data_IF_260531861666
#
_entry.id   IF_260531861666
#
_cell.length_a   1.000
_cell.length_b   1.000
_cell.length_c   1.000
_cell.angle_alpha   90.00
_cell.angle_beta   90.00
_cell.angle_gamma   90.00
#
_symmetry.space_group_name_H-M   'P 1'
#
loop_
_entity.id
_entity.type
_entity.pdbx_description
1 polymer ?
#
# COMPACT_ATOMS: atom_id res chain seq x y z
N UNK A 1 20.54 8.77 1.09
CA UNK A 1 22.07 8.86 -0.28
C UNK A 1 21.72 7.99 -1.13
N UNK A 2 20.92 8.26 -2.44
CA UNK A 2 20.94 7.54 -3.88
C UNK A 2 21.93 6.74 -3.90
N UNK A 3 22.36 5.64 -4.23
CA UNK A 3 23.55 5.44 -4.97
C UNK A 3 22.97 5.64 -6.70
N UNK A 4 23.88 6.47 -6.93
CA UNK A 4 23.82 6.66 -8.70
C UNK A 4 23.63 5.32 -9.23
N UNK A 5 22.72 4.84 -9.67
CA UNK A 5 22.66 3.00 -10.22
C UNK A 5 22.95 3.61 -11.50
N UNK A 6 24.33 3.04 -11.99
CA UNK A 6 25.08 3.71 -13.24
C UNK A 6 24.72 2.53 -13.68
N UNK A 7 23.27 2.39 -15.16
CA UNK A 7 22.88 1.50 -15.93
C UNK A 7 24.25 1.68 -17.02
N UNK A 8 25.56 0.42 -16.72
CA UNK A 8 26.08 0.20 -17.54
C UNK A 8 25.59 -1.16 -18.62
N UNK A 9 25.35 -0.69 -20.17
CA UNK A 9 25.86 -1.40 -21.13
C UNK A 9 26.32 -2.62 -22.04
N UNK A 10 26.18 -3.62 -21.66
CA UNK A 10 27.02 -4.53 -22.11
C UNK A 10 26.17 -5.37 -23.34
N UNK A 11 27.08 -5.63 -24.33
CA UNK A 11 28.47 -5.06 -24.78
C UNK A 11 28.58 -3.49 -24.66
N UNK A 12 29.60 -3.20 -24.18
CA UNK A 12 29.84 -1.35 -24.40
C UNK A 12 29.58 -1.24 -25.53
N UNK A 13 28.98 0.10 -26.01
CA UNK A 13 28.96 0.59 -27.43
C UNK A 13 30.21 1.28 -27.29
N UNK A 14 31.09 1.76 -26.18
CA UNK A 14 32.46 2.04 -26.60
C UNK A 14 33.29 1.70 -25.62
N UNK A 15 34.25 0.69 -26.07
CA UNK A 15 35.07 0.20 -25.00
C UNK A 15 35.93 1.31 -24.31
N UNK A 16 36.34 0.66 -22.45
CA UNK A 16 37.06 1.51 -21.72
C UNK A 16 38.49 2.35 -22.85
N UNK A 17 38.33 3.49 -22.92
CA UNK A 17 39.32 4.67 -23.39
C UNK A 17 39.09 4.97 -24.78
N UNK A 18 38.57 4.15 -25.13
CA UNK A 18 37.92 4.45 -26.74
C UNK A 18 36.63 5.39 -27.41
N UNK A 19 36.86 6.83 -26.25
CA UNK A 19 36.22 8.31 -26.00
C UNK A 19 36.60 8.86 -27.49
N UNK A 20 37.87 8.90 -26.95
CA UNK A 20 39.47 9.67 -28.22
C UNK A 20 38.97 9.15 -29.42
N UNK A 21 38.60 7.72 -30.04
CA UNK A 21 38.28 7.00 -31.02
C UNK A 21 36.89 7.55 -31.42
N UNK A 22 35.70 7.35 -30.96
CA UNK A 22 34.81 7.82 -30.92
C UNK A 22 34.59 9.65 -31.31
N UNK A 23 35.05 10.25 -31.03
CA UNK A 23 35.30 11.76 -31.17
C UNK A 23 35.93 12.13 -32.57
N UNK A 24 36.79 10.99 -33.02
CA UNK A 24 37.77 10.89 -34.12
C UNK A 24 36.99 10.61 -35.51
N UNK A 25 36.05 9.73 -35.10
CA UNK A 25 35.47 8.88 -36.17
C UNK A 25 34.38 10.04 -36.08
N UNK A 26 33.74 10.96 -35.61
CA UNK A 26 32.74 11.85 -36.14
C UNK A 26 31.19 10.99 -35.93
N UNK A 27 31.41 10.32 -34.77
CA UNK A 27 30.20 9.45 -34.42
C UNK A 27 29.70 10.01 -32.58
N UNK A 28 28.24 9.99 -32.40
CA UNK A 28 28.04 10.56 -31.30
C UNK A 28 26.87 9.78 -30.67
N UNK A 29 26.83 8.92 -29.54
CA UNK A 29 25.62 8.63 -29.45
C UNK A 29 24.22 9.31 -28.74
N UNK A 30 23.32 8.87 -29.45
CA UNK A 30 21.64 9.27 -29.65
C UNK A 30 21.04 8.46 -28.87
N UNK A 31 20.09 8.52 -28.36
CA UNK A 31 18.98 7.98 -27.50
C UNK A 31 17.63 8.61 -28.39
N UNK A 32 16.93 7.52 -28.52
CA UNK A 32 15.45 7.73 -28.83
C UNK A 32 14.40 7.01 -27.58
N UNK A 33 13.95 7.89 -27.14
CA UNK A 33 12.38 7.47 -26.04
C UNK A 33 11.29 6.67 -27.33
N UNK A 34 10.84 5.70 -26.65
CA UNK A 34 9.89 4.87 -27.45
C UNK A 34 8.69 5.85 -26.52
N UNK A 35 7.91 5.85 -28.02
CA UNK A 35 6.37 6.46 -27.12
C UNK A 35 5.41 5.78 -26.44
N UNK A 36 5.99 4.71 -26.08
CA UNK A 36 4.98 3.46 -25.57
C UNK A 36 4.79 3.67 -24.34
N UNK A 37 6.55 3.43 -23.52
CA UNK A 37 6.75 3.52 -22.17
C UNK A 37 8.05 4.44 -22.28
N UNK A 38 8.61 4.39 -20.87
CA UNK A 38 10.31 4.54 -20.60
C UNK A 38 11.38 3.98 -20.85
N UNK A 39 10.82 3.30 -21.99
CA UNK A 39 12.32 2.50 -22.59
C UNK A 39 12.96 3.19 -23.63
N UNK A 40 14.22 3.24 -23.75
CA UNK A 40 15.36 4.13 -25.05
C UNK A 40 15.81 3.64 -25.50
N UNK A 41 15.97 3.70 -27.00
CA UNK A 41 17.17 3.15 -27.62
C UNK A 41 18.02 3.96 -28.22
N UNK A 42 19.27 2.84 -27.38
CA UNK A 42 20.52 3.84 -27.51
C UNK A 42 21.77 3.41 -28.71
N UNK A 43 21.85 4.15 -29.42
CA UNK A 43 22.82 3.93 -30.30
C UNK A 43 23.52 4.73 -30.84
N UNK A 44 25.05 4.35 -31.63
CA UNK A 44 25.87 5.17 -32.27
C UNK A 44 25.19 6.09 -33.93
N UNK A 45 25.44 7.44 -33.71
CA UNK A 45 25.00 7.83 -35.27
C UNK A 45 26.35 8.39 -35.83
N UNK A 46 26.16 8.53 -36.81
CA UNK A 46 27.26 10.42 -37.41
C UNK A 46 26.51 11.22 -37.61
N UNK A 47 26.56 12.24 -37.14
CA UNK A 47 26.25 13.85 -37.18
C UNK A 47 25.71 14.42 -38.42
N UNK A 48 26.54 13.48 -39.48
CA UNK A 48 26.47 13.34 -40.76
C UNK A 48 25.05 13.27 -41.87
N UNK A 49 24.94 12.20 -41.00
CA UNK A 49 23.24 11.58 -41.47
C UNK A 49 22.09 11.56 -41.36
N UNK A 50 21.91 12.68 -40.14
CA UNK A 50 20.94 13.49 -40.03
C UNK A 50 20.53 14.73 -41.02
N UNK A 51 21.82 15.09 -41.48
CA UNK A 51 21.45 16.08 -42.66
C UNK A 51 20.82 16.19 -43.84
N UNK A 52 19.74 17.01 -44.21
CA UNK A 52 19.30 16.29 -45.51
C UNK A 52 19.64 16.76 -46.98
N UNK A 53 20.09 15.12 -47.34
CA UNK A 53 20.63 15.74 -48.91
C UNK A 53 21.81 14.74 -48.71
N UNK A 54 22.50 14.13 -47.75
CA UNK A 54 23.86 13.49 -48.24
C UNK A 54 23.53 11.83 -47.79
N UNK A 55 24.57 11.01 -49.04
CA UNK A 55 24.77 9.58 -49.05
C UNK A 55 24.87 9.24 -47.73
N UNK A 56 23.62 8.46 -47.32
CA UNK A 56 24.01 7.05 -46.14
C UNK A 56 25.38 6.51 -46.42
N UNK A 57 26.40 7.45 -45.67
CA UNK A 57 27.83 6.13 -46.03
C UNK A 57 27.30 4.58 -45.20
N UNK A 58 27.42 3.59 -45.36
CA UNK A 58 27.03 2.73 -45.55
C UNK A 58 27.49 2.17 -44.07
N UNK A 59 27.01 2.49 -43.05
CA UNK A 59 26.98 1.63 -41.59
C UNK A 59 27.62 0.73 -41.74
N UNK A 60 28.51 0.05 -41.34
CA UNK A 60 29.04 -1.12 -40.81
C UNK A 60 27.03 -1.91 -40.43
N UNK A 61 27.21 -3.05 -40.89
CA UNK A 61 26.14 -4.19 -41.48
C UNK A 61 25.71 -4.23 -40.05
N UNK A 62 26.76 -3.87 -38.68
CA UNK A 62 25.98 -4.60 -36.99
C UNK A 62 26.04 -3.43 -36.58
N UNK A 63 26.00 -2.53 -36.34
CA UNK A 63 25.46 -1.74 -35.15
C UNK A 63 24.84 -2.05 -34.40
N UNK A 64 25.30 -2.09 -33.51
CA UNK A 64 24.45 -2.35 -32.18
C UNK A 64 23.67 -1.87 -31.55
N UNK A 65 22.48 -1.76 -31.32
CA UNK A 65 21.13 -1.06 -30.64
C UNK A 65 20.66 -1.43 -29.77
N UNK A 66 20.71 -0.47 -28.12
CA UNK A 66 20.38 -1.22 -27.28
C UNK A 66 18.98 -0.71 -26.93
N UNK A 67 18.14 -1.42 -26.32
CA UNK A 67 16.87 -1.27 -25.46
C UNK A 67 17.45 -0.75 -24.29
N UNK A 68 17.20 0.08 -24.08
CA UNK A 68 17.42 0.21 -22.14
C UNK A 68 15.82 1.09 -21.42
N UNK A 69 15.40 0.09 -20.28
CA UNK A 69 14.38 0.57 -19.66
C UNK A 69 14.99 1.34 -18.17
N UNK A 70 14.14 2.57 -18.10
CA UNK A 70 14.32 3.04 -16.58
C UNK A 70 13.28 2.19 -15.74
N UNK A 71 12.22 1.29 -16.16
CA UNK A 71 11.33 0.59 -15.42
C UNK A 71 12.13 -0.79 -15.46
N UNK A 72 12.09 -1.40 -14.37
CA UNK A 72 12.33 -2.73 -13.86
C UNK A 72 10.84 -3.56 -14.85
N UNK A 73 11.11 -4.78 -15.82
CA UNK A 73 10.14 -5.55 -15.97
C UNK A 73 9.24 -6.12 -14.74
N UNK A 74 7.96 -6.36 -14.95
CA UNK A 74 6.73 -6.53 -13.95
C UNK A 74 7.46 -8.04 -13.64
N UNK A 75 7.66 -8.47 -12.57
CA UNK A 75 7.52 -9.99 -11.79
C UNK A 75 6.72 -10.49 -12.13
N UNK A 76 7.11 -12.01 -12.35
CA UNK A 76 5.30 -12.93 -11.91
C UNK A 76 4.34 -12.14 -10.63
N UNK A 77 4.66 -12.13 -10.04
CA UNK A 77 3.97 -11.61 -8.46
C UNK A 77 3.37 -10.25 -8.71
N UNK A 78 3.67 -9.13 -9.32
CA UNK A 78 3.09 -8.09 -9.96
C UNK A 78 2.10 -8.31 -10.93
N UNK A 79 2.31 -9.21 -12.14
CA UNK A 79 1.81 -9.57 -12.95
C UNK A 79 0.68 -9.70 -12.80
N UNK A 80 0.70 -11.21 -11.89
CA UNK A 80 -0.65 -11.49 -11.18
C UNK A 80 -1.55 -10.24 -10.50
N UNK A 81 -0.87 -9.49 -9.68
CA UNK A 81 -1.42 -8.87 -9.02
C UNK A 81 -2.22 -7.80 -10.00
N UNK A 82 -1.91 -7.15 -11.35
CA UNK A 82 -2.19 -6.24 -11.93
C UNK A 82 -3.04 -6.92 -12.83
N UNK A 83 -3.14 -8.00 -13.55
CA UNK A 83 -3.84 -8.85 -14.49
C UNK A 83 -5.16 -9.25 -13.76
N UNK A 84 -4.72 -9.92 -12.27
CA UNK A 84 -6.95 -9.88 -11.57
C UNK A 84 -7.05 -8.73 -11.26
N UNK A 85 -6.60 -7.61 -10.40
CA UNK A 85 -7.13 -6.51 -10.43
C UNK A 85 -7.60 -5.51 -11.84
N UNK A 86 -6.92 -5.66 -12.86
CA UNK A 86 -7.86 -4.86 -13.99
C UNK A 86 -9.18 -5.90 -14.39
N UNK A 87 -9.14 -7.11 -13.99
CA UNK A 87 -10.73 -7.71 -13.92
C UNK A 87 -12.00 -7.02 -13.04
N UNK A 88 -11.26 -6.54 -12.17
CA UNK A 88 -12.35 -5.62 -10.77
C UNK A 88 -12.26 -4.50 -11.46
N UNK A 89 -11.24 -3.75 -12.19
CA UNK A 89 -11.25 -2.33 -12.55
C UNK A 89 -12.25 -2.45 -14.05
N UNK A 90 -12.33 -3.35 -15.01
CA UNK A 90 -12.53 -3.77 -15.92
C UNK A 90 -14.79 -3.52 -15.82
N UNK A 91 -14.73 -4.05 -14.78
CA UNK A 91 -15.86 -4.27 -14.25
C UNK A 91 -16.65 -3.54 -13.97
N UNK A 92 -15.97 -2.50 -12.87
CA UNK A 92 -16.25 -1.24 -12.32
C UNK A 92 -16.50 -0.05 -13.47
N UNK A 93 -15.67 -0.34 -14.79
CA UNK A 93 -15.64 0.64 -15.87
C UNK A 93 -17.02 0.38 -16.81
N UNK A 94 -17.63 -0.99 -16.93
CA UNK A 94 -18.36 -1.17 -17.63
C UNK A 94 -19.86 -0.56 -16.79
N UNK A 95 -20.03 -1.06 -15.62
CA UNK A 95 -20.88 -0.28 -14.63
C UNK A 95 -20.64 1.29 -15.10
N UNK A 96 -19.46 1.93 -15.11
CA UNK A 96 -19.98 3.78 -14.77
C UNK A 96 -20.04 3.99 -16.84
N UNK A 97 -19.92 2.71 -17.67
CA UNK A 97 -20.36 2.86 -19.04
C UNK A 97 -22.02 2.96 -19.11
N UNK A 98 -22.37 1.76 -18.27
CA UNK A 98 -23.98 1.68 -18.60
C UNK A 98 -24.57 2.62 -17.51
N UNK A 99 -24.01 2.90 -17.13
CA UNK A 99 -25.14 4.20 -16.21
C UNK A 99 -24.98 5.38 -16.65
N UNK A 100 -23.82 5.38 -17.28
CA UNK A 100 -24.17 6.86 -18.55
C UNK A 100 -25.02 6.85 -19.43
N UNK A 101 -24.66 5.77 -20.04
CA UNK A 101 -25.85 4.91 -21.66
C UNK A 101 -27.23 5.35 -20.84
N UNK A 102 -27.21 4.92 -19.56
CA UNK A 102 -28.90 4.91 -19.51
C UNK A 102 -29.12 6.02 -18.41
N UNK A 103 -28.26 7.17 -18.26
CA UNK A 103 -28.55 8.33 -18.04
C UNK A 103 -28.91 8.22 -16.10
N UNK A 104 -28.54 7.01 -15.83
CA UNK A 104 -28.70 6.67 -13.86
C UNK A 104 -27.40 7.61 -13.32
N UNK A 105 -28.00 7.62 -11.87
CA UNK A 105 -26.95 8.17 -11.53
C UNK A 105 -26.20 7.24 -10.74
N UNK A 106 -25.34 6.65 -10.37
CA UNK A 106 -24.49 5.33 -9.65
C UNK A 106 -24.30 5.62 -8.06
N UNK A 107 -24.83 6.72 -8.01
CA UNK A 107 -24.20 6.80 -6.34
C UNK A 107 -26.08 7.35 -5.86
N UNK A 108 -27.38 7.03 -6.67
CA UNK A 108 -28.73 7.10 -6.06
C UNK A 108 -28.80 5.82 -6.21
N UNK A 109 -28.84 5.11 -7.54
CA UNK A 109 -29.31 3.28 -7.52
C UNK A 109 -28.69 2.30 -6.64
N UNK A 110 -29.28 1.89 -5.58
CA UNK A 110 -28.67 0.87 -4.80
C UNK A 110 -28.43 0.05 -5.49
N UNK A 111 -28.91 -0.83 -6.58
CA UNK A 111 -27.88 -1.84 -7.61
C UNK A 111 -26.75 -1.44 -7.30
N UNK A 112 -26.35 -0.10 -8.35
CA UNK A 112 -25.67 0.58 -8.80
C UNK A 112 -24.16 0.48 -7.08
N UNK A 113 -24.76 0.88 -6.18
CA UNK A 113 -23.81 1.41 -4.69
C UNK A 113 -23.32 -0.38 -4.40
N UNK A 114 -24.53 -1.27 -4.07
CA UNK A 114 -23.88 -2.69 -3.71
C UNK A 114 -23.13 -3.15 -4.44
N UNK A 115 -23.29 -3.46 -5.50
CA UNK A 115 -22.13 -3.99 -6.76
C UNK A 115 -20.64 -2.75 -6.97
N UNK A 116 -20.88 -2.00 -6.97
CA UNK A 116 -19.36 -0.58 -6.41
C UNK A 116 -18.84 -1.14 -5.00
N UNK A 117 -19.68 -1.41 -4.19
CA UNK A 117 -18.87 -1.73 -2.66
C UNK A 117 -18.50 -3.26 -2.81
N UNK A 118 -19.31 -4.35 -3.39
CA UNK A 118 -18.70 -5.32 -3.86
C UNK A 118 -17.26 -5.49 -4.02
N UNK A 119 -16.96 -4.52 -5.30
CA UNK A 119 -15.89 -4.54 -6.45
C UNK A 119 -14.95 -4.03 -5.47
N UNK A 120 -15.29 -3.03 -4.61
CA UNK A 120 -14.30 -2.09 -3.51
C UNK A 120 -13.76 -3.57 -2.99
N UNK A 121 -14.44 -4.42 -2.08
CA UNK A 121 -14.03 -5.51 -1.12
C UNK A 121 -13.11 -6.84 -1.84
N UNK A 122 -14.00 -7.19 -3.40
CA UNK A 122 -13.22 -7.65 -4.19
C UNK A 122 -11.82 -7.08 -3.91
N UNK A 123 -11.81 -5.56 -3.88
CA UNK A 123 -10.46 -5.29 -4.88
C UNK A 123 -9.45 -6.01 -3.29
N UNK A 124 -9.97 -5.18 -2.08
CA UNK A 124 -9.54 -5.37 -0.61
C UNK A 124 -8.42 -6.52 -0.51
N UNK A 125 -10.09 -7.70 -0.86
CA UNK A 125 -9.85 -8.90 -0.64
C UNK A 125 -8.24 -9.20 -1.52
N UNK A 126 -8.29 -9.35 -2.77
CA UNK A 126 -7.10 -9.81 -3.49
C UNK A 126 -5.90 -9.02 -2.83
N UNK A 127 -6.04 -7.86 -3.09
CA UNK A 127 -4.81 -7.40 -2.26
C UNK A 127 -4.11 -7.63 -1.02
N UNK A 128 -5.58 -8.38 0.11
CA UNK A 128 -4.97 -9.30 1.01
C UNK A 128 -4.25 -10.55 0.96
N UNK A 129 -5.10 -11.33 -0.06
CA UNK A 129 -4.47 -12.64 -0.59
C UNK A 129 -3.13 -12.12 -1.32
N UNK A 130 -2.63 -11.67 -2.11
CA UNK A 130 -1.50 -10.81 -2.57
C UNK A 130 -0.68 -10.84 -1.65
N UNK A 131 -0.81 -10.46 -0.49
CA UNK A 131 -0.05 -10.02 0.42
C UNK A 131 0.65 -11.42 1.42
N UNK A 132 -0.62 -12.47 1.38
CA UNK A 132 -0.29 -13.84 2.13
C UNK A 132 0.57 -14.78 1.00
N UNK A 133 0.16 -14.65 -0.24
CA UNK A 133 1.30 -14.88 -0.79
C UNK A 133 2.47 -15.14 -0.96
N UNK A 134 2.78 -13.40 -0.97
CA UNK A 134 4.22 -13.18 -1.10
C UNK A 134 4.95 -13.66 0.29
N UNK A 135 4.15 -13.58 1.95
CA UNK A 135 4.64 -13.98 2.45
C UNK A 135 5.22 -15.35 3.08
N UNK A 136 4.24 -16.47 2.35
CA UNK A 136 4.05 -17.74 2.21
C UNK A 136 5.14 -17.90 1.26
N UNK A 137 5.42 -17.45 0.36
CA UNK A 137 6.54 -17.78 -1.44
C UNK A 137 7.74 -16.83 -0.95
N UNK A 138 8.53 -17.58 0.22
CA UNK A 138 9.89 -16.93 0.49
C UNK A 138 11.43 -17.26 -0.40
N UNK A 139 11.11 -18.12 -1.69
CA UNK A 139 11.91 -18.18 -2.55
C UNK A 139 11.98 -17.73 -3.83
N UNK A 140 11.19 -16.49 -4.33
CA UNK A 140 11.67 -16.14 -5.71
C UNK A 140 12.16 -14.45 -5.45
N UNK A 141 12.64 -13.72 -6.50
CA UNK A 141 12.86 -12.67 -6.35
C UNK A 141 11.77 -11.72 -6.33
N UNK A 142 11.92 -10.86 -5.47
CA UNK A 142 10.58 -9.68 -5.30
C UNK A 142 11.18 -8.22 -5.94
N UNK A 143 10.08 -8.01 -6.69
CA UNK A 143 10.48 -6.27 -7.08
C UNK A 143 10.17 -5.89 -6.13
N UNK A 144 9.24 -5.66 -5.35
CA UNK A 144 8.50 -4.83 -4.30
C UNK A 144 8.75 -5.62 -2.76
N UNK A 145 9.59 -4.57 -1.91
CA UNK A 145 9.36 -5.26 -0.61
C UNK A 145 7.86 -5.68 0.16
N UNK A 146 8.15 -7.23 0.83
CA UNK A 146 6.82 -7.70 1.52
C UNK A 146 6.31 -6.69 2.18
N UNK A 147 5.83 -5.65 2.58
CA UNK A 147 5.73 -4.76 3.36
C UNK A 147 4.64 -3.85 2.41
N UNK A 148 4.51 -3.52 1.08
CA UNK A 148 3.59 -3.39 0.35
C UNK A 148 2.68 -3.52 -0.10
N UNK A 149 2.22 -4.70 -0.25
CA UNK A 149 0.99 -5.37 -0.21
C UNK A 149 -0.02 -5.20 0.89
N UNK A 150 1.10 -5.29 2.42
CA UNK A 150 0.29 -4.89 3.61
C UNK A 150 -0.08 -4.15 3.73
N UNK A 151 1.00 -2.52 3.38
CA UNK A 151 0.56 -1.52 3.57
C UNK A 151 -1.04 -0.81 2.53
N UNK A 152 -0.45 -1.55 1.18
CA UNK A 152 -1.94 -1.78 0.17
C UNK A 152 -2.65 -1.99 0.76
N UNK A 153 -3.72 -3.64 1.30
CA UNK A 153 -4.22 -3.98 2.06
C UNK A 153 -5.24 -2.97 3.04
N UNK A 154 -4.52 -2.83 3.75
CA UNK A 154 -4.26 -1.66 5.33
C UNK A 154 -4.82 -0.28 4.68
N UNK A 155 -4.67 0.46 3.53
CA UNK A 155 -5.21 1.65 2.88
C UNK A 155 -6.46 1.51 2.25
N UNK A 156 -6.60 0.11 1.31
CA UNK A 156 -7.76 0.21 0.72
C UNK A 156 -8.56 -0.53 1.66
N UNK A 157 -8.27 -1.22 2.55
CA UNK A 157 -9.38 -1.72 3.74
C UNK A 157 -9.85 -0.33 4.43
N UNK A 158 -9.33 0.51 4.84
CA UNK A 158 -9.80 1.49 5.16
C UNK A 158 -10.67 2.51 4.70
N UNK A 159 -9.96 2.63 3.22
CA UNK A 159 -10.67 3.77 1.87
C UNK A 159 -11.96 2.99 1.89
N UNK A 160 -12.13 1.34 1.86
CA UNK A 160 -13.63 1.22 1.41
C UNK A 160 -14.87 1.06 2.88
N UNK A 161 -14.70 1.87 3.72
CA UNK A 161 -14.70 1.67 5.76
C UNK A 161 -15.30 2.93 5.06
N UNK A 162 -14.55 3.68 4.69
CA UNK A 162 -14.61 5.41 5.32
C UNK A 162 -15.72 6.44 3.78
N UNK A 163 -15.45 5.48 2.80
CA UNK A 163 -16.35 6.10 1.70
C UNK A 163 -16.55 5.06 0.89
N UNK A 164 -17.04 3.94 1.18
CA UNK A 164 -18.11 2.96 0.71
C UNK A 164 -18.88 2.24 1.38
N UNK A 165 -19.43 2.98 2.49
CA UNK A 165 -20.16 2.52 3.19
C UNK A 165 -21.68 1.36 2.69
N UNK A 166 -22.53 1.36 3.17
CA UNK A 166 -23.59 0.54 3.02
C UNK A 166 -24.39 1.22 2.37
N UNK A 167 -25.45 0.67 1.38
CA UNK A 167 -26.49 1.45 1.01
C UNK A 167 -27.52 1.50 2.04
N UNK A 168 -28.15 3.00 2.44
CA UNK A 168 -28.80 2.94 3.61
C UNK A 168 -27.73 4.02 4.95
N UNK A 169 -26.38 3.07 4.73
CA UNK A 169 -25.79 3.62 6.29
C UNK A 169 -24.55 4.96 5.73
N UNK A 170 -24.64 5.69 4.61
CA UNK A 170 -24.20 6.66 4.19
C UNK A 170 -24.40 7.78 5.63
N UNK A 171 -25.31 8.05 6.22
CA UNK A 171 -24.48 8.60 8.13
C UNK A 171 -24.36 8.10 9.00
N UNK A 172 -24.50 6.54 9.03
CA UNK A 172 -24.25 5.90 10.07
C UNK A 172 -22.77 6.26 10.85
N UNK A 173 -22.66 6.36 11.84
CA UNK A 173 -21.13 6.29 12.74
C UNK A 173 -20.36 5.04 12.25
N UNK A 174 -18.86 5.22 11.60
CA UNK A 174 -18.31 4.20 10.99
C UNK A 174 -17.26 4.17 11.99
N UNK A 175 -17.74 4.30 13.42
CA UNK A 175 -16.56 4.23 14.66
C UNK A 175 -16.48 3.01 15.29
N UNK A 176 -17.21 2.24 14.98
CA UNK A 176 -17.97 0.71 15.42
C UNK A 176 -16.42 -0.60 14.08
N UNK A 177 -16.79 0.09 13.13
CA UNK A 177 -16.18 -0.29 11.90
C UNK A 177 -14.72 -0.19 12.13
N UNK A 178 -13.93 1.52 12.42
CA UNK A 178 -13.08 1.75 12.10
C UNK A 178 -12.09 1.55 13.84
N UNK A 179 -12.47 1.24 14.49
CA UNK A 179 -12.49 0.03 15.75
C UNK A 179 -12.19 -1.28 15.33
N UNK A 180 -13.22 -2.06 14.82
CA UNK A 180 -12.86 -3.27 14.78
C UNK A 180 -11.23 -3.34 13.29
N UNK A 181 -11.05 -2.63 12.25
CA UNK A 181 -10.40 -2.16 11.63
C UNK A 181 -9.12 -1.87 12.33
N UNK A 182 -8.89 -1.05 13.64
CA UNK A 182 -7.50 -0.93 14.00
C UNK A 182 -7.24 -2.16 14.64
N UNK A 183 -8.10 -2.88 15.38
CA UNK A 183 -8.08 -4.18 16.14
C UNK A 183 -6.94 -5.28 15.11
N UNK A 184 -7.40 -5.08 13.89
CA UNK A 184 -7.40 -6.18 12.76
C UNK A 184 -5.67 -5.52 12.20
N UNK A 185 -5.70 -4.28 12.16
CA UNK A 185 -3.86 -4.32 11.59
C UNK A 185 -3.17 -3.57 12.43
N UNK A 186 -3.73 -2.88 13.42
CA UNK A 186 -2.67 -3.07 14.59
C UNK A 186 -2.81 -3.86 15.73
N UNK A 187 -1.75 -4.68 15.83
CA UNK A 187 -1.30 -5.51 17.32
C UNK A 187 -2.02 -5.19 18.54
N UNK A 188 -2.41 -5.70 19.06
CA UNK A 188 -3.01 -5.35 20.67
C UNK A 188 -1.62 -5.52 21.41
N UNK A 189 -1.45 -4.52 22.31
CA UNK A 189 -0.18 -4.59 23.35
C UNK A 189 -0.12 -5.78 24.24
N UNK A 190 0.81 -6.34 23.57
CA UNK A 190 1.09 -7.13 23.83
C UNK A 190 0.42 -7.81 25.78
N UNK A 191 0.02 -9.12 25.75
CA UNK A 191 -0.62 -9.77 26.96
C UNK A 191 1.17 -9.48 28.23
N UNK A 192 2.36 -9.48 27.23
CA UNK A 192 3.33 -9.66 28.24
C UNK A 192 3.61 -8.36 28.11
N UNK A 193 3.44 -7.41 27.93
CA UNK A 193 3.82 -5.89 28.21
C UNK A 193 2.43 -6.16 29.54
N UNK A 194 1.48 -5.85 29.18
CA UNK A 194 0.72 -5.93 30.41
C UNK A 194 1.22 -6.46 32.10
N UNK A 195 1.30 -7.70 31.47
CA UNK A 195 1.93 -8.53 32.75
C UNK A 195 3.18 -7.81 33.27
N UNK A 196 3.69 -7.80 32.70
CA UNK A 196 5.25 -6.62 32.77
C UNK A 196 5.06 -5.64 33.55
N UNK A 197 4.03 -4.80 32.85
CA UNK A 197 3.88 -3.92 34.29
C UNK A 197 2.88 -4.21 35.17
N UNK A 198 2.38 -4.68 34.94
CA UNK A 198 0.91 -5.02 35.98
C UNK A 198 2.18 -5.91 37.42
N UNK A 199 3.36 -6.49 36.91
CA UNK A 199 4.33 -6.70 38.34
C UNK A 199 5.39 -5.60 39.26
N UNK A 200 5.18 -4.56 38.22
CA UNK A 200 5.93 -3.33 39.00
C UNK A 200 5.09 -2.47 40.15
N UNK A 201 5.36 -2.58 41.27
CA UNK A 201 4.97 -1.76 42.48
C UNK A 201 4.52 -0.65 42.03
N UNK A 202 5.39 0.13 41.38
CA UNK A 202 4.49 1.71 40.82
C UNK A 202 5.03 1.51 39.33
N UNK A 203 3.39 0.83 38.34
CA UNK A 203 3.44 1.19 37.04
C UNK A 203 4.11 2.46 35.91
N UNK A 204 3.47 3.35 36.99
CA UNK A 204 3.01 5.35 36.47
C UNK A 204 4.31 5.30 36.23
N UNK A 205 5.69 5.16 37.14
CA UNK A 205 7.09 5.47 37.21
C UNK A 205 7.53 4.95 35.83
N UNK A 206 7.69 3.73 35.14
CA UNK A 206 7.72 3.64 33.90
C UNK A 206 7.49 4.11 32.35
N UNK A 207 8.61 4.31 31.99
CA UNK A 207 7.88 5.15 30.44
C UNK A 207 6.98 4.64 29.48
N UNK A 208 7.14 3.35 29.78
CA UNK A 208 5.69 2.57 28.64
C UNK A 208 4.99 2.51 29.48
N UNK A 209 4.40 2.82 30.39
CA UNK A 209 3.57 2.80 30.98
C UNK A 209 1.93 3.93 30.49
N UNK A 210 1.79 5.12 30.33
CA UNK A 210 1.38 6.15 29.59
C UNK A 210 1.14 5.50 27.99
N UNK A 211 2.42 5.45 27.39
CA UNK A 211 2.08 5.23 26.45
C UNK A 211 0.86 3.35 25.82
N UNK A 212 1.40 2.73 26.77
CA UNK A 212 0.45 1.63 26.75
C UNK A 212 -0.93 1.50 27.56
N UNK A 213 -0.95 2.58 28.25
CA UNK A 213 -2.58 3.11 29.23
C UNK A 213 -3.49 3.42 27.82
N UNK A 214 -2.76 4.56 26.84
CA UNK A 214 -3.24 5.17 25.98
C UNK A 214 -3.59 4.75 24.54
N UNK A 215 -2.47 3.75 24.04
CA UNK A 215 -3.35 2.76 22.95
C UNK A 215 -4.41 2.00 23.31
N UNK A 216 -4.34 1.15 24.76
CA UNK A 216 -5.14 0.12 25.18
C UNK A 216 -7.04 0.98 25.86
N UNK A 217 -6.73 2.38 26.01
CA UNK A 217 -7.55 3.07 26.19
C UNK A 217 -8.62 3.27 24.67
N UNK A 218 -7.83 3.70 23.78
CA UNK A 218 -8.24 3.43 22.03
C UNK A 218 -8.73 2.29 21.71
N UNK A 219 -8.47 1.37 22.40
CA UNK A 219 -8.84 -0.13 21.50
C UNK A 219 -10.00 -0.28 22.82
N UNK A 220 -9.86 -0.58 23.80
CA UNK A 220 -10.92 -0.60 24.68
C UNK A 220 -12.55 0.20 24.56
N UNK A 221 -12.53 1.56 24.89
CA UNK A 221 -13.28 2.25 24.20
C UNK A 221 -14.27 2.10 22.86
N UNK A 222 -13.17 1.73 21.93
CA UNK A 222 -14.08 0.68 20.75
C UNK A 222 -14.80 -1.12 21.02
N UNK A 223 -13.93 -1.36 21.65
CA UNK A 223 -14.67 -3.31 22.03
C UNK A 223 -15.59 -2.99 22.51
N UNK A 224 -15.79 -1.74 23.71
CA UNK A 224 -17.06 -1.61 24.38
C UNK A 224 -18.69 -1.27 23.88
N UNK A 225 -17.94 -0.27 23.11
CA UNK A 225 -19.12 0.09 21.96
C UNK A 225 -20.01 -1.21 20.91
N UNK A 226 -19.03 -1.75 20.69
CA UNK A 226 -19.43 -3.18 19.44
C UNK A 226 -20.00 -4.64 20.47
N UNK A 227 -19.90 -4.34 21.70
CA UNK A 227 -20.77 -5.43 22.42
C UNK A 227 -21.92 -5.10 23.20
N UNK A 228 -22.44 -4.39 23.14
CA UNK A 228 -24.16 -4.35 22.70
C UNK A 228 -25.25 -5.56 21.43
N UNK A 229 -24.05 -5.99 21.04
CA UNK A 229 -24.73 -7.16 20.21
C UNK A 229 -23.92 -8.76 20.24
N UNK A 230 -22.97 -9.13 20.55
CA UNK A 230 -22.62 -10.49 21.11
C UNK A 230 -22.02 -10.52 22.04
N UNK A 231 -22.78 -11.36 23.39
CA UNK A 231 -21.96 -11.98 24.57
C UNK A 231 -21.42 -13.32 24.47
N UNK A 232 -20.06 -12.86 24.50
CA UNK A 232 -19.38 -14.45 23.94
C UNK A 232 -17.94 -13.84 24.73
N UNK A 233 -17.12 -13.20 24.45
CA UNK A 233 -15.85 -12.98 24.54
C UNK A 233 -15.54 -12.08 25.97
N UNK A 234 -14.63 -13.64 26.95
CA UNK A 234 -14.19 -13.06 28.05
C UNK A 234 -13.33 -11.87 28.25
N UNK A 235 -13.58 -11.39 29.13
CA UNK A 235 -12.68 -10.10 29.75
C UNK A 235 -11.75 -11.09 30.55
N UNK A 236 -10.43 -10.92 30.38
CA UNK A 236 -9.69 -11.54 31.07
C UNK A 236 -9.70 -10.74 33.14
N UNK A 237 -10.58 -11.35 33.67
CA UNK A 237 -9.80 -10.91 35.47
C UNK A 237 -9.05 -10.14 35.57
N UNK A 238 -7.80 -10.15 35.42
CA UNK A 238 -6.70 -9.39 35.85
C UNK A 238 -6.51 -8.04 35.47
N UNK A 239 -7.41 -8.05 34.45
CA UNK A 239 -7.69 -6.67 34.05
C UNK A 239 -8.40 -5.16 34.43
N UNK A 240 -9.56 -6.35 34.83
CA UNK A 240 -10.51 -5.35 35.36
C UNK A 240 -10.21 -5.29 36.85
N UNK A 241 -9.58 -6.10 37.84
CA UNK A 241 -8.66 -6.00 38.62
C UNK A 241 -7.65 -4.88 38.64
N UNK A 242 -7.27 -4.64 37.76
CA UNK A 242 -6.19 -3.10 37.45
C UNK A 242 -6.62 -1.75 37.27
N UNK A 243 -7.62 -1.83 36.53
CA UNK A 243 -8.59 -0.59 36.53
C UNK A 243 -9.43 -0.03 37.22
N UNK A 244 -9.95 -1.23 38.42
CA UNK A 244 -10.53 -1.19 39.75
C UNK A 244 -9.28 -0.46 40.25
N UNK A 245 -8.32 -1.05 40.28
CA UNK A 245 -7.24 -0.64 41.38
C UNK A 245 -6.74 1.27 40.75
N UNK A 246 -6.70 1.26 39.72
CA UNK A 246 -6.13 2.50 38.93
C UNK A 246 -7.55 4.15 39.69
N UNK A 247 -8.47 3.31 39.83
CA UNK A 247 -9.73 4.11 39.67
C UNK A 247 -9.61 4.68 41.90
N UNK A 248 -9.25 3.38 42.26
CA UNK A 248 -9.32 4.07 43.69
C UNK A 248 -7.89 4.64 44.37
N UNK A 249 -7.14 4.87 43.04
CA UNK A 249 -5.40 5.51 43.66
C UNK A 249 -5.44 6.53 43.14
N UNK A 250 -6.13 6.58 41.83
CA UNK A 250 -6.19 8.15 41.09
C UNK A 250 -7.20 9.38 41.30
N UNK A 251 -6.64 10.43 41.78
CA UNK A 251 -7.67 11.60 42.25
C UNK A 251 -8.46 12.14 41.14
N UNK A 252 -7.49 11.86 39.85
CA UNK A 252 -8.17 12.33 38.49
C UNK A 252 -9.19 11.65 38.29
N UNK A 253 -9.06 10.73 38.31
CA UNK A 253 -10.40 9.32 38.58
C UNK A 253 -11.35 9.22 38.86
N UNK A 254 -11.25 9.90 40.27
CA UNK A 254 -12.23 10.43 40.91
C UNK A 254 -13.16 11.90 40.65
N UNK A 255 -12.28 12.37 40.59
CA UNK A 255 -12.85 13.92 39.76
C UNK A 255 -14.06 14.04 38.45
N UNK A 256 -13.10 13.21 37.30
CA UNK A 256 -14.06 12.70 36.39
C UNK A 256 -15.37 11.42 36.72
N UNK A 257 -15.65 10.53 37.48
CA UNK A 257 -16.40 10.09 38.27
C UNK A 257 -17.41 10.43 38.53
N UNK A 258 -16.97 12.30 39.75
CA UNK A 258 -18.43 12.71 39.82
C UNK A 258 -18.56 13.74 39.29
N UNK A 259 -18.06 14.37 37.95
CA UNK A 259 -18.24 15.18 36.92
C UNK A 259 -19.76 14.41 36.03
N UNK A 260 -19.66 13.17 35.94
CA UNK A 260 -20.47 11.70 34.84
C UNK A 260 -21.50 12.08 35.86
N UNK A 261 -21.71 12.22 37.13
CA UNK A 261 -22.95 12.41 38.05
C UNK A 261 -23.65 13.50 38.28
N UNK A 262 -23.60 14.75 37.68
CA UNK A 262 -24.10 16.17 37.65
C UNK A 262 -24.84 15.71 35.82
#
# INVERSE_FOLDING_TARGET
>A
MHASDHLSVAPPLVELGGLSDLSKSGRTIHATASPLNETYAVFAASLLDNLPGKQRHASPDDQPIYFVSSEALPLSERRLFIGDTSIIFAALQNLVKTAKDNGLDLLQDEGSQRVIRKLALDYVNFSKECWIHITQTDLKPRQVPGDHYRILYTCLSLFAILYVPEYGLENAPVGDDLVEWLNVHFIEPSTEEGDHLSSLERPWEDETFWPYLTRFNIMIFGAVQGRNILPGHVVCPSVRESAEAISKHNPIAQLAAKASSL
#
